data_IF_508928449965
#
_entry.id   IF_508928449965
#
_cell.length_a   1.000
_cell.length_b   1.000
_cell.length_c   1.000
_cell.angle_alpha   90.00
_cell.angle_beta   90.00
_cell.angle_gamma   90.00
#
_symmetry.space_group_name_H-M   'P 1'
#
loop_
_entity.id
_entity.type
_entity.pdbx_description
1 polymer ?
#
# COMPACT_ATOMS: atom_id res chain seq x y z
N UNK A 1 16.88 47.60 22.98
CA UNK A 1 15.82 48.92 22.45
C UNK A 1 16.12 48.05 20.76
N UNK A 2 15.03 47.34 20.38
CA UNK A 2 15.10 47.22 19.24
C UNK A 2 14.33 48.42 18.41
N UNK A 3 14.77 48.82 17.33
CA UNK A 3 13.67 49.75 16.42
C UNK A 3 12.34 49.11 15.90
N UNK A 4 11.93 48.47 16.15
CA UNK A 4 10.62 47.60 15.34
C UNK A 4 9.34 48.28 16.51
N UNK A 5 9.78 48.59 17.48
CA UNK A 5 8.72 48.59 18.29
C UNK A 5 7.47 49.69 18.27
N UNK A 6 7.97 50.66 17.29
CA UNK A 6 6.95 51.66 16.84
C UNK A 6 5.98 51.11 15.90
N UNK A 7 6.42 50.16 15.57
CA UNK A 7 5.78 49.65 13.90
C UNK A 7 4.26 48.40 14.40
N UNK A 8 4.75 47.85 15.05
CA UNK A 8 3.18 47.17 15.99
C UNK A 8 2.41 47.96 16.86
N UNK A 9 2.46 49.26 16.68
CA UNK A 9 1.21 49.98 17.42
C UNK A 9 0.46 50.89 16.71
N UNK A 10 1.48 50.96 14.91
CA UNK A 10 0.25 51.64 14.11
C UNK A 10 0.02 50.45 13.31
N UNK A 11 0.08 49.79 13.18
CA UNK A 11 -0.66 48.13 12.65
C UNK A 11 -1.77 47.39 13.68
N UNK A 12 -1.88 47.64 14.59
CA UNK A 12 -2.43 46.80 15.96
C UNK A 12 -2.65 45.25 15.69
N UNK A 13 -1.16 44.61 14.86
CA UNK A 13 -0.59 43.44 14.98
C UNK A 13 -0.59 42.81 16.61
N UNK A 14 -1.35 42.71 17.37
CA UNK A 14 -0.96 41.62 18.09
C UNK A 14 -0.04 39.95 17.82
N UNK A 15 0.74 40.04 18.01
CA UNK A 15 1.40 38.73 18.05
C UNK A 15 0.76 37.71 18.39
N UNK A 16 0.24 37.43 16.86
CA UNK A 16 -0.88 36.13 16.75
C UNK A 16 0.17 34.67 17.57
N UNK A 17 0.08 34.27 18.69
CA UNK A 17 0.59 33.44 19.13
C UNK A 17 0.38 32.55 18.20
N UNK A 18 1.45 31.43 17.23
CA UNK A 18 1.23 30.47 16.33
C UNK A 18 1.00 29.41 16.94
N UNK A 19 -0.39 29.33 17.75
CA UNK A 19 -0.76 28.06 17.92
C UNK A 19 -0.11 26.87 17.16
N UNK A 20 0.59 25.87 17.59
CA UNK A 20 1.42 24.92 16.65
C UNK A 20 -0.25 24.19 16.78
N UNK A 21 -0.54 23.88 15.40
CA UNK A 21 -1.60 23.11 15.17
C UNK A 21 -0.81 21.70 15.60
N UNK A 22 -0.48 20.87 16.27
CA UNK A 22 -0.52 19.45 16.55
C UNK A 22 -1.30 19.14 14.69
N UNK A 23 -1.03 18.42 13.83
CA UNK A 23 -1.10 18.33 12.58
C UNK A 23 -1.19 16.48 13.17
N UNK A 24 -2.22 16.04 13.96
CA UNK A 24 -2.06 14.27 14.69
C UNK A 24 -2.19 13.49 12.90
N UNK A 25 -1.06 13.19 12.91
CA UNK A 25 -0.96 12.37 11.52
C UNK A 25 -2.03 11.02 11.81
N UNK A 26 -2.63 11.49 10.36
CA UNK A 26 -4.00 9.92 10.76
C UNK A 26 -3.13 8.96 10.99
N UNK A 27 -2.85 8.81 11.79
CA UNK A 27 -2.64 6.55 12.45
C UNK A 27 -3.40 6.00 11.46
N UNK A 28 -2.91 5.65 10.03
CA UNK A 28 -3.52 4.46 10.09
C UNK A 28 -3.98 3.35 10.58
N UNK A 29 -4.93 3.39 11.04
CA UNK A 29 -5.65 2.22 12.26
C UNK A 29 -4.98 1.35 11.58
N UNK A 30 -3.79 0.68 12.83
CA UNK A 30 -3.58 -0.62 12.12
C UNK A 30 -4.16 -1.94 11.80
N UNK A 31 -5.57 -1.54 12.45
CA UNK A 31 -6.51 -2.76 11.93
C UNK A 31 -7.26 -2.60 10.91
N UNK A 32 -7.51 -1.57 10.00
CA UNK A 32 -7.64 -1.72 8.54
C UNK A 32 -6.91 -2.42 7.43
N UNK A 33 -5.61 -2.13 8.29
CA UNK A 33 -4.28 -2.48 6.81
C UNK A 33 -4.23 -4.10 7.17
N UNK A 34 -4.75 -4.82 8.53
CA UNK A 34 -4.94 -6.30 8.87
C UNK A 34 -5.97 -7.02 8.56
N UNK A 35 -6.88 -6.46 8.46
CA UNK A 35 -8.18 -6.57 7.80
C UNK A 35 -8.36 -6.74 6.22
N UNK A 36 -7.40 -5.73 5.47
CA UNK A 36 -7.43 -5.99 4.35
C UNK A 36 -6.47 -7.12 3.73
N UNK A 37 -5.61 -7.32 4.48
CA UNK A 37 -4.39 -8.20 4.27
C UNK A 37 -4.94 -9.99 4.67
N UNK A 38 -5.86 -9.94 5.76
CA UNK A 38 -6.33 -11.02 5.75
C UNK A 38 -7.56 -11.29 4.75
N UNK A 39 -8.05 -10.08 4.01
CA UNK A 39 -9.34 -10.17 3.16
C UNK A 39 -8.65 -10.93 1.57
N UNK A 40 -7.67 -10.36 1.54
CA UNK A 40 -6.50 -10.73 0.80
C UNK A 40 -6.49 -12.44 0.30
N UNK A 41 -6.12 -12.71 1.67
CA UNK A 41 -5.95 -14.00 2.00
C UNK A 41 -6.74 -15.58 1.64
N UNK A 42 -7.88 -14.47 2.26
CA UNK A 42 -9.26 -15.46 1.99
C UNK A 42 -9.23 -15.50 0.30
N UNK A 43 -9.07 -14.39 -0.47
CA UNK A 43 -9.58 -13.96 -2.00
C UNK A 43 -9.39 -15.01 -2.73
N UNK A 44 -7.78 -15.34 -1.98
CA UNK A 44 -6.48 -15.56 -3.07
C UNK A 44 -6.87 -17.11 -2.62
N UNK A 45 -7.16 -17.50 -1.54
CA UNK A 45 -7.24 -18.70 -1.83
C UNK A 45 -8.36 -19.81 -1.94
N UNK A 46 -9.79 -18.66 -2.05
CA UNK A 46 -10.76 -19.30 -2.98
C UNK A 46 -10.45 -19.30 -4.40
N UNK A 47 -10.12 -18.28 -4.85
CA UNK A 47 -9.95 -17.73 -6.20
C UNK A 47 -8.96 -18.97 -7.12
N UNK A 48 -7.72 -19.37 -6.49
CA UNK A 48 -7.46 -20.43 -6.02
C UNK A 48 -8.07 -22.30 -6.44
N UNK A 49 -8.45 -22.00 -5.60
CA UNK A 49 -9.67 -23.05 -5.18
C UNK A 49 -11.02 -23.37 -6.42
N UNK A 50 -10.78 -22.24 -6.75
CA UNK A 50 -12.01 -21.88 -8.13
C UNK A 50 -11.36 -22.35 -9.27
N UNK A 51 -9.93 -22.21 -9.54
CA UNK A 51 -9.07 -22.80 -10.94
C UNK A 51 -9.41 -23.56 -10.36
N UNK A 52 -9.13 -24.74 -9.73
CA UNK A 52 -8.36 -25.91 -9.22
C UNK A 52 -9.75 -27.19 -9.88
N UNK A 53 -10.75 -26.48 -9.16
CA UNK A 53 -12.42 -26.90 -9.53
C UNK A 53 -12.78 -26.64 -10.81
N UNK A 54 -12.55 -25.65 -11.35
CA UNK A 54 -12.50 -25.08 -12.89
C UNK A 54 -12.17 -26.30 -13.73
N UNK A 55 -10.61 -26.40 -13.20
CA UNK A 55 -10.03 -27.53 -14.27
C UNK A 55 -10.57 -28.68 -14.28
N UNK A 56 -10.96 -29.63 -13.21
CA UNK A 56 -11.54 -30.63 -12.94
C UNK A 56 -12.82 -30.90 -13.39
N UNK A 57 -13.68 -29.55 -13.84
CA UNK A 57 -14.74 -29.33 -14.03
C UNK A 57 -14.48 -29.15 -15.64
N UNK A 58 -13.47 -28.78 -16.32
CA UNK A 58 -13.44 -29.18 -17.87
C UNK A 58 -12.87 -30.06 -18.26
N UNK A 59 -11.96 -30.79 -17.34
CA UNK A 59 -11.71 -31.96 -18.02
C UNK A 59 -12.60 -33.07 -17.70
N UNK A 60 -13.79 -32.74 -17.02
CA UNK A 60 -15.33 -33.99 -16.90
C UNK A 60 -15.97 -33.34 -18.20
N UNK A 61 -16.54 -32.31 -18.69
CA UNK A 61 -17.28 -32.35 -19.90
C UNK A 61 -16.13 -32.07 -20.88
N UNK A 62 -14.90 -32.49 -21.04
CA UNK A 62 -14.67 -32.84 -22.10
C UNK A 62 -14.61 -34.25 -22.81
N UNK A 63 -14.24 -35.37 -21.39
CA UNK A 63 -14.73 -36.34 -21.01
C UNK A 63 -15.94 -36.62 -21.69
N UNK A 64 -17.52 -36.21 -21.30
CA UNK A 64 -18.69 -36.11 -21.66
C UNK A 64 -18.49 -35.80 -23.56
N UNK A 65 -18.00 -34.93 -23.66
CA UNK A 65 -17.64 -34.50 -25.28
C UNK A 65 -17.47 -35.43 -26.11
N UNK A 66 -16.26 -36.07 -25.65
CA UNK A 66 -15.78 -37.11 -26.39
C UNK A 66 -16.56 -38.52 -26.48
N UNK A 67 -17.18 -38.79 -25.34
CA UNK A 67 -18.15 -39.97 -25.16
C UNK A 67 -19.36 -39.75 -26.09
N UNK A 68 -20.14 -38.62 -26.33
CA UNK A 68 -21.09 -38.12 -26.23
C UNK A 68 -21.60 -37.51 -27.68
N UNK A 69 -20.45 -37.37 -28.66
CA UNK A 69 -20.71 -36.65 -29.55
C UNK A 69 -21.39 -35.41 -29.30
N UNK A 70 -21.32 -35.05 -28.59
CA UNK A 70 -22.81 -34.30 -28.44
C UNK A 70 -21.97 -32.57 -28.59
N UNK A 71 -22.84 -32.18 -29.92
CA UNK A 71 -21.78 -30.58 -30.18
C UNK A 71 -22.09 -29.31 -28.97
N UNK A 72 -23.51 -29.68 -28.21
CA UNK A 72 -23.56 -28.92 -27.11
C UNK A 72 -22.38 -28.96 -25.67
N UNK A 73 -22.02 -30.06 -25.16
CA UNK A 73 -21.09 -30.41 -24.44
C UNK A 73 -19.35 -29.77 -25.02
N UNK A 74 -19.36 -29.68 -26.16
CA UNK A 74 -17.99 -28.84 -26.87
C UNK A 74 -18.46 -27.32 -25.76
N UNK A 75 -19.79 -27.37 -26.83
CA UNK A 75 -19.88 -25.50 -26.56
C UNK A 75 -19.75 -25.02 -24.85
N UNK A 76 -20.28 -25.87 -24.20
CA UNK A 76 -20.24 -25.52 -22.77
C UNK A 76 -18.62 -25.86 -22.18
N UNK A 77 -17.74 -27.06 -22.81
CA UNK A 77 -16.52 -27.22 -22.75
C UNK A 77 -16.26 -25.63 -22.74
N UNK A 78 -16.30 -25.10 -24.25
CA UNK A 78 -15.87 -23.84 -24.19
C UNK A 78 -15.95 -22.42 -23.67
N UNK A 79 -17.35 -22.66 -22.55
CA UNK A 79 -17.78 -21.69 -21.84
C UNK A 79 -16.93 -21.91 -20.66
N UNK A 80 -16.55 -22.79 -20.00
CA UNK A 80 -15.85 -23.46 -18.68
C UNK A 80 -14.25 -23.05 -18.88
N UNK A 81 -13.58 -23.00 -20.14
CA UNK A 81 -12.25 -22.88 -20.34
C UNK A 81 -12.42 -21.32 -19.73
N UNK A 82 -13.42 -20.09 -21.03
CA UNK A 82 -13.48 -18.95 -20.56
C UNK A 82 -13.50 -18.98 -19.45
N UNK A 83 -14.46 -18.92 -18.51
CA UNK A 83 -14.72 -18.75 -17.29
C UNK A 83 -13.67 -18.91 -16.21
N UNK A 84 -12.96 -19.77 -16.12
CA UNK A 84 -11.29 -20.53 -15.57
C UNK A 84 -10.60 -19.36 -16.00
N UNK A 85 -10.48 -18.93 -17.39
CA UNK A 85 -9.42 -17.97 -17.35
C UNK A 85 -9.55 -16.69 -16.82
N UNK A 86 -10.87 -15.81 -16.97
CA UNK A 86 -11.70 -15.09 -16.07
C UNK A 86 -11.50 -15.17 -14.82
N UNK A 87 -11.04 -16.35 -13.96
CA UNK A 87 -11.02 -16.25 -12.54
C UNK A 87 -9.23 -16.65 -12.35
N UNK A 88 -8.72 -17.02 -13.71
CA UNK A 88 -7.42 -16.59 -13.05
C UNK A 88 -6.50 -15.34 -13.69
N UNK A 89 -7.11 -14.49 -13.95
CA UNK A 89 -7.17 -13.23 -14.82
C UNK A 89 -7.36 -12.46 -13.04
N UNK A 90 -8.45 -12.84 -12.59
CA UNK A 90 -8.93 -12.16 -11.08
C UNK A 90 -8.08 -12.52 -10.28
N UNK A 91 -7.09 -13.60 -10.53
CA UNK A 91 -6.21 -13.61 -9.20
C UNK A 91 -4.74 -12.95 -9.40
N UNK A 92 -4.45 -12.70 -10.90
CA UNK A 92 -3.52 -12.35 -11.36
C UNK A 92 -3.40 -10.47 -10.66
N UNK A 93 -4.98 -9.71 -11.06
CA UNK A 93 -5.65 -8.87 -10.43
C UNK A 93 -5.45 -8.25 -9.10
N UNK A 94 -5.67 -9.02 -8.40
CA UNK A 94 -5.16 -9.69 -6.97
C UNK A 94 -4.06 -9.11 -6.44
N UNK A 95 -3.30 -9.75 -7.04
CA UNK A 95 -1.77 -9.99 -6.72
C UNK A 95 -1.25 -8.89 -6.88
N UNK A 96 -1.62 -7.90 -8.34
CA UNK A 96 -1.05 -6.66 -8.58
C UNK A 96 -1.83 -5.85 -7.75
N UNK A 97 -2.84 -5.84 -7.07
CA UNK A 97 -3.54 -4.99 -6.18
C UNK A 97 -2.63 -4.65 -4.70
N UNK A 98 -2.41 -5.69 -4.19
CA UNK A 98 -1.85 -5.99 -3.11
C UNK A 98 -0.58 -5.30 -3.25
N UNK A 99 0.19 -5.20 -4.00
CA UNK A 99 1.85 -4.89 -4.06
C UNK A 99 1.55 -3.23 -4.75
N UNK A 100 0.74 -2.94 -5.08
CA UNK A 100 -0.01 -1.50 -5.70
C UNK A 100 0.23 -0.61 -4.13
N UNK A 101 -0.99 -1.23 -3.42
CA UNK A 101 -0.79 -0.86 -1.99
C UNK A 101 0.60 -1.12 -1.16
N UNK A 102 1.14 -1.94 -1.23
CA UNK A 102 2.17 -2.32 -0.31
C UNK A 102 3.49 -0.67 -0.63
N UNK A 103 3.43 -0.72 -1.95
CA UNK A 103 4.53 0.42 -2.70
C UNK A 103 3.91 1.79 -2.32
N UNK A 104 2.53 2.12 -1.80
CA UNK A 104 1.87 3.41 -1.78
C UNK A 104 2.71 3.70 -0.44
N UNK A 105 2.32 2.49 0.88
CA UNK A 105 2.50 2.45 1.94
C UNK A 105 4.33 2.34 2.41
N UNK A 106 4.84 2.11 1.70
CA UNK A 106 6.73 2.35 1.23
C UNK A 106 6.83 3.69 1.03
N UNK A 107 6.64 4.42 0.15
CA UNK A 107 6.07 5.95 -0.45
C UNK A 107 5.64 6.70 0.73
N UNK A 108 4.76 6.57 1.34
CA UNK A 108 4.00 7.40 2.69
C UNK A 108 5.07 7.14 3.25
N UNK A 109 5.67 6.18 4.14
CA UNK A 109 6.76 5.99 5.17
C UNK A 109 7.88 6.69 5.00
N UNK A 110 8.49 6.91 3.47
CA UNK A 110 9.88 7.42 3.15
C UNK A 110 9.54 9.03 2.98
N UNK A 111 8.42 9.57 2.28
CA UNK A 111 7.87 10.87 2.35
C UNK A 111 7.66 11.37 4.09
N UNK A 112 7.56 10.60 4.75
CA UNK A 112 7.16 10.96 6.33
C UNK A 112 8.67 11.10 6.83
N UNK A 113 9.66 10.48 6.34
CA UNK A 113 10.84 10.66 7.47
C UNK A 113 11.79 11.77 6.70
N UNK A 114 11.51 12.40 5.76
CA UNK A 114 12.07 13.47 4.92
C UNK A 114 11.29 14.99 5.17
N UNK A 115 9.98 14.78 5.89
CA UNK A 115 9.28 16.07 5.81
C UNK A 115 8.89 16.80 7.10
N UNK A 116 9.40 15.95 8.05
CA UNK A 116 9.65 16.08 9.54
C UNK A 116 10.68 16.71 10.34
N UNK A 117 11.41 17.28 10.08
CA UNK A 117 12.43 18.14 10.44
C UNK A 117 12.46 19.86 10.41
N UNK A 118 10.99 19.85 11.21
CA UNK A 118 10.70 21.51 11.95
C UNK A 118 11.64 21.77 12.81
N UNK A 119 12.85 21.14 13.08
CA UNK A 119 13.72 21.78 14.24
C UNK A 119 14.42 22.68 14.47
N UNK A 120 14.97 23.52 15.13
CA UNK A 120 15.95 24.83 15.04
C UNK A 120 17.45 24.17 13.97
N UNK A 121 18.42 25.02 13.42
CA UNK A 121 19.24 24.64 13.00
C UNK A 121 20.02 24.19 13.78
N UNK A 122 20.31 23.93 14.83
CA UNK A 122 21.05 23.38 15.81
C UNK A 122 20.76 22.46 16.28
N UNK A 123 19.76 22.02 16.39
CA UNK A 123 18.86 20.01 16.25
C UNK A 123 19.41 19.59 15.10
N UNK A 124 19.26 20.20 13.81
CA UNK A 124 19.72 19.46 12.69
C UNK A 124 20.87 19.25 12.58
N UNK A 125 22.33 20.28 12.66
CA UNK A 125 23.89 20.44 13.17
C UNK A 125 23.93 18.95 14.23
N UNK A 126 23.16 18.68 15.45
CA UNK A 126 23.41 17.60 15.88
C UNK A 126 23.28 16.60 15.55
N UNK A 127 22.01 16.21 14.88
CA UNK A 127 22.09 14.60 14.13
C UNK A 127 23.12 14.91 12.98
N UNK A 128 23.03 15.68 12.17
CA UNK A 128 23.85 15.43 11.26
C UNK A 128 25.12 15.00 11.97
N UNK A 129 25.55 15.67 12.92
CA UNK A 129 27.34 15.14 13.90
C UNK A 129 26.77 13.57 13.96
N UNK A 130 25.67 13.02 15.04
CA UNK A 130 25.73 11.56 15.25
C UNK A 130 25.56 10.95 13.77
N UNK A 131 25.06 11.25 12.96
CA UNK A 131 25.03 10.49 11.54
C UNK A 131 26.40 10.48 11.13
N UNK A 132 27.45 10.95 11.21
CA UNK A 132 29.08 11.07 10.89
C UNK A 132 29.83 10.32 12.32
N UNK A 133 29.22 10.09 13.15
CA UNK A 133 29.64 9.63 14.02
C UNK A 133 29.28 7.66 14.22
N UNK A 134 28.17 7.54 13.53
CA UNK A 134 27.91 6.25 13.29
C UNK A 134 28.50 5.69 11.79
N UNK A 135 28.49 6.19 10.97
CA UNK A 135 28.97 6.14 9.64
C UNK A 135 30.75 5.97 9.73
N UNK A 136 31.28 6.68 10.90
CA UNK A 136 32.34 6.31 11.05
C UNK A 136 32.82 5.17 11.68
N UNK A 137 32.17 4.76 12.49
CA UNK A 137 32.22 3.43 13.53
C UNK A 137 32.62 2.41 12.73
N UNK A 138 31.85 1.97 11.36
CA UNK A 138 31.49 1.26 11.10
C UNK A 138 32.17 0.90 9.46
N UNK A 139 33.41 1.68 9.05
CA UNK A 139 34.48 1.83 8.16
C UNK A 139 35.70 0.86 9.16
N UNK A 140 35.77 0.65 10.00
CA UNK A 140 37.20 0.62 10.97
C UNK A 140 37.20 -0.83 11.69
N UNK A 141 36.21 -1.59 11.06
CA UNK A 141 36.26 -3.11 11.02
C UNK A 141 36.27 -3.74 9.96
#
# INVERSE_FOLDING_TARGET
MSTFDGLDDVFGTEPAELETVKVEKPKLKKSETQDVRQDYEISRAQLHNLVMKGQEAVDGILDVARSSDHPRAYEVAGQLIKNVGDVADKLMDLQKKIKDLDAEEKKITQNTTNALFVGSTAELQKLLKQQKDINNTDSNN
#
